data_IF_197623257039
#
_entry.id   IF_197623257039
#
_cell.length_a   1.000
_cell.length_b   1.000
_cell.length_c   1.000
_cell.angle_alpha   90.00
_cell.angle_beta   90.00
_cell.angle_gamma   90.00
#
_symmetry.space_group_name_H-M   'P 1'
#
loop_
_entity.id
_entity.type
_entity.pdbx_description
1 polymer ?
#
# COMPACT_ATOMS: atom_id res chain seq x y z
N UNK A 1 -15.75 13.98 -22.56
CA UNK A 1 -16.12 14.68 -22.84
C UNK A 1 -17.71 15.22 -22.01
N UNK A 2 -17.44 16.19 -21.26
CA UNK A 2 -18.50 16.56 -20.41
C UNK A 2 -18.24 17.41 -18.87
N UNK A 3 -17.11 16.12 -18.17
CA UNK A 3 -16.79 17.12 -16.74
C UNK A 3 -15.43 17.51 -17.25
N UNK A 4 -15.34 18.84 -16.18
CA UNK A 4 -13.51 19.39 -16.26
C UNK A 4 -13.35 18.15 -15.20
N UNK A 5 -13.30 16.82 -14.74
CA UNK A 5 -12.40 16.24 -14.67
C UNK A 5 -11.07 15.59 -15.58
N UNK A 6 -9.87 15.31 -14.66
CA UNK A 6 -8.94 14.92 -15.53
C UNK A 6 -8.96 13.29 -14.99
N UNK A 7 -9.11 12.82 -16.38
CA UNK A 7 -8.84 11.37 -16.67
C UNK A 7 -7.81 10.90 -17.24
N UNK A 8 -6.59 10.02 -16.65
CA UNK A 8 -5.98 9.17 -16.84
C UNK A 8 -5.78 7.63 -16.47
N UNK A 9 -6.08 7.05 -16.98
CA UNK A 9 -6.59 5.61 -16.63
C UNK A 9 -7.11 4.91 -15.47
N UNK A 10 -8.61 5.97 -15.24
CA UNK A 10 -8.89 6.83 -13.59
C UNK A 10 -9.02 7.88 -13.59
N UNK A 11 -10.02 8.84 -12.26
CA UNK A 11 -9.69 9.72 -12.06
C UNK A 11 -8.51 10.19 -11.20
N UNK A 12 -8.24 11.46 -11.58
CA UNK A 12 -7.02 11.97 -11.18
C UNK A 12 -7.77 12.73 -9.78
N UNK A 13 -6.41 12.64 -8.55
CA UNK A 13 -7.04 13.35 -7.41
C UNK A 13 -5.43 13.68 -7.08
N UNK A 14 -5.25 14.14 -6.29
CA UNK A 14 -4.24 14.88 -5.37
C UNK A 14 -4.24 14.34 -3.93
N UNK A 15 -3.03 14.05 -3.26
CA UNK A 15 -2.64 13.38 -2.33
C UNK A 15 -4.09 13.50 -1.04
N UNK A 16 -4.56 14.55 -0.91
CA UNK A 16 -6.15 14.26 -0.79
C UNK A 16 -6.97 13.72 -0.75
N UNK A 17 -7.22 13.03 -2.07
CA UNK A 17 -7.96 12.26 -2.95
C UNK A 17 -9.43 13.26 -3.41
N UNK A 18 -8.98 14.67 -3.60
CA UNK A 18 -9.94 15.60 -4.78
C UNK A 18 -9.94 15.82 -6.19
N UNK A 19 -10.58 15.31 -6.62
CA UNK A 19 -10.29 15.33 -8.13
C UNK A 19 -10.06 17.02 -8.81
N UNK A 20 -9.96 17.44 -7.91
CA UNK A 20 -8.98 18.88 -8.31
C UNK A 20 -10.34 20.31 -8.71
N UNK A 21 -11.32 19.59 -7.99
CA UNK A 21 -13.55 20.24 -8.38
C UNK A 21 -13.67 20.15 -6.88
N UNK A 22 -14.21 21.30 -6.69
CA UNK A 22 -14.18 21.87 -5.04
C UNK A 22 -15.61 20.76 -5.05
N UNK A 23 -15.64 20.35 -3.96
CA UNK A 23 -16.48 19.33 -3.02
C UNK A 23 -16.65 18.15 -3.87
N UNK A 24 -15.71 17.77 -4.90
CA UNK A 24 -15.84 16.73 -6.00
C UNK A 24 -14.37 15.40 -5.73
N UNK A 25 -14.74 14.42 -4.73
CA UNK A 25 -13.77 13.45 -4.83
C UNK A 25 -13.79 12.29 -5.00
N UNK A 26 -12.82 11.60 -5.34
CA UNK A 26 -12.94 10.08 -5.76
C UNK A 26 -12.47 8.90 -5.06
N UNK A 27 -12.72 7.95 -4.91
CA UNK A 27 -12.19 6.60 -3.77
C UNK A 27 -12.23 5.02 -4.76
N UNK A 28 -11.31 4.32 -4.44
CA UNK A 28 -11.57 3.02 -5.09
C UNK A 28 -10.89 2.63 -6.51
N UNK A 29 -11.32 1.83 -6.72
CA UNK A 29 -10.64 1.32 -8.09
C UNK A 29 -10.32 2.22 -9.54
N UNK A 30 -11.31 3.52 -8.92
CA UNK A 30 -11.37 4.27 -10.36
C UNK A 30 -10.51 5.52 -9.76
N UNK A 31 -10.03 5.34 -8.58
CA UNK A 31 -9.18 6.63 -8.28
C UNK A 31 -7.36 6.32 -8.34
N UNK A 32 -7.56 7.44 -9.14
CA UNK A 32 -5.65 7.86 -9.42
C UNK A 32 -5.04 8.75 -8.86
N UNK A 33 -4.40 8.65 -7.43
CA UNK A 33 -3.86 9.44 -6.52
C UNK A 33 -2.57 9.72 -6.63
N UNK A 34 -1.91 10.85 -6.06
CA UNK A 34 -0.74 11.00 -5.89
C UNK A 34 -0.79 10.53 -4.62
N UNK A 35 0.31 9.22 -4.26
CA UNK A 35 0.72 8.61 -2.99
C UNK A 35 1.99 9.50 -2.66
N UNK A 36 1.99 10.62 -1.35
CA UNK A 36 2.86 10.91 -1.19
C UNK A 36 4.36 9.68 -0.59
N UNK A 37 3.79 8.56 0.21
CA UNK A 37 4.89 7.52 0.49
C UNK A 37 5.79 7.21 -0.48
N UNK A 38 4.63 6.98 -1.74
CA UNK A 38 5.83 6.74 -3.21
C UNK A 38 6.80 7.72 -3.45
N UNK A 39 5.97 8.65 -3.72
CA UNK A 39 6.27 9.95 -4.43
C UNK A 39 5.64 9.63 -5.97
N UNK A 40 4.78 8.92 -6.25
CA UNK A 40 4.57 8.98 -7.65
C UNK A 40 2.60 8.73 -7.52
N UNK A 41 2.04 9.26 -8.69
CA UNK A 41 0.66 8.99 -8.49
C UNK A 41 0.40 7.26 -8.96
N UNK A 42 -0.75 7.29 -8.45
CA UNK A 42 -0.88 5.35 -8.35
C UNK A 42 -2.45 5.14 -8.31
N UNK A 43 -2.91 4.01 -8.97
CA UNK A 43 -4.06 3.52 -9.02
C UNK A 43 -3.87 2.05 -8.37
N UNK A 44 -5.01 1.70 -7.41
CA UNK A 44 -4.85 0.36 -6.89
C UNK A 44 -6.15 -0.16 -6.38
N UNK A 45 -6.42 -1.35 -7.62
CA UNK A 45 -7.93 -2.09 -7.65
C UNK A 45 -7.56 -3.04 -6.04
N UNK A 46 -7.69 -2.50 -4.90
CA UNK A 46 -7.24 -3.46 -3.77
C UNK A 46 -9.10 -3.19 -2.89
N UNK A 47 -9.61 -4.13 -2.39
CA UNK A 47 -10.53 -4.19 -1.48
C UNK A 47 -10.35 -3.51 -0.39
N UNK A 48 -9.35 -3.44 0.51
CA UNK A 48 -8.45 -2.18 1.82
C UNK A 48 -8.37 -0.70 1.01
N UNK A 49 -7.74 -0.64 -0.28
CA UNK A 49 -7.88 1.18 -0.57
C UNK A 49 -9.04 1.06 -0.89
N UNK A 50 -9.54 0.65 -1.43
CA UNK A 50 -10.73 1.24 -1.66
C UNK A 50 -12.19 1.22 0.00
N UNK A 51 -12.23 0.76 0.26
CA UNK A 51 -12.62 1.04 1.99
C UNK A 51 -11.86 1.89 3.05
N UNK A 52 -10.55 2.31 2.66
CA UNK A 52 -9.76 3.19 3.78
C UNK A 52 -9.63 4.72 2.27
N UNK A 53 -9.63 4.68 1.33
CA UNK A 53 -9.93 5.58 0.63
C UNK A 53 -11.43 6.46 0.85
N UNK A 54 -12.59 5.30 0.77
CA UNK A 54 -13.90 5.83 1.06
C UNK A 54 -13.77 6.82 2.49
N UNK A 55 -13.44 6.36 3.14
CA UNK A 55 -13.19 6.87 4.83
C UNK A 55 -12.29 8.05 4.98
N UNK A 56 -11.71 7.94 3.78
CA UNK A 56 -10.04 9.22 3.64
C UNK A 56 -11.29 10.18 3.31
N UNK A 57 -11.53 10.13 1.97
CA UNK A 57 -12.53 10.95 1.25
C UNK A 57 -13.62 11.78 1.93
N UNK A 58 -14.45 11.11 2.50
CA UNK A 58 -15.23 12.02 3.45
C UNK A 58 -15.23 12.38 4.56
N UNK A 59 -13.71 12.14 4.90
CA UNK A 59 -13.68 12.48 6.49
C UNK A 59 -12.27 14.05 5.49
N UNK A 60 -12.03 14.35 4.84
CA UNK A 60 -11.16 15.17 3.66
C UNK A 60 -12.33 16.12 3.31
N UNK A 61 -13.67 16.13 2.72
CA UNK A 61 -14.96 16.77 2.60
C UNK A 61 -15.22 17.38 3.52
N UNK A 62 -15.60 16.19 4.66
CA UNK A 62 -15.85 17.35 5.81
C UNK A 62 -14.90 18.50 6.83
N UNK A 63 -13.72 18.13 6.55
CA UNK A 63 -12.51 18.77 7.04
C UNK A 63 -12.48 20.22 6.10
N UNK A 64 -12.61 19.97 4.95
CA UNK A 64 -12.83 21.13 3.83
C UNK A 64 -14.12 21.99 4.05
N UNK A 65 -15.01 21.58 4.27
CA UNK A 65 -16.46 22.33 4.40
C UNK A 65 -16.31 22.50 5.97
N UNK A 66 -15.48 22.63 6.82
CA UNK A 66 -15.24 22.82 7.87
C UNK A 66 -14.03 24.35 8.38
N UNK A 67 -13.87 24.29 7.31
CA UNK A 67 -12.63 25.18 6.91
C UNK A 67 -11.17 23.93 7.40
N UNK A 68 -11.09 23.36 8.19
CA UNK A 68 -10.50 22.80 8.17
C UNK A 68 -9.66 22.12 6.81
N UNK A 69 -7.88 21.93 7.51
CA UNK A 69 -6.98 21.33 6.52
C UNK A 69 -6.83 20.19 6.29
N UNK A 70 -7.30 19.63 5.24
CA UNK A 70 -7.23 18.14 4.69
C UNK A 70 -6.12 17.04 4.78
N UNK A 71 -6.49 16.03 5.22
CA UNK A 71 -5.10 14.91 5.66
C UNK A 71 -4.62 14.16 4.24
N UNK A 72 -3.53 13.88 3.71
CA UNK A 72 -3.36 13.28 2.58
C UNK A 72 -3.35 11.76 2.75
N UNK A 73 -3.90 11.28 1.94
CA UNK A 73 -4.43 9.54 2.25
C UNK A 73 -2.90 8.63 1.54
N UNK A 74 -1.48 8.37 2.67
CA UNK A 74 -0.47 8.24 2.10
C UNK A 74 -0.21 6.32 2.80
N UNK A 75 -1.06 5.68 2.11
CA UNK A 75 -1.25 4.07 2.91
C UNK A 75 -0.12 3.30 2.32
N UNK A 76 0.40 2.36 2.54
CA UNK A 76 0.58 1.27 1.92
C UNK A 76 -0.64 -0.03 1.53
N UNK A 77 -0.06 -0.07 -0.33
CA UNK A 77 -1.27 -1.26 -0.22
C UNK A 77 -0.95 -2.11 0.38
N UNK A 78 -2.27 -3.34 0.03
CA UNK A 78 -2.35 -4.74 0.76
C UNK A 78 -3.32 -5.24 0.50
N UNK A 79 -3.21 -6.25 -0.13
CA UNK A 79 -3.91 -6.98 -0.59
C UNK A 79 -3.95 -8.65 -0.15
N UNK A 80 -4.96 -9.36 -0.44
CA UNK A 80 -4.96 -11.17 -0.32
C UNK A 80 -5.55 -12.11 -1.38
N UNK A 81 -4.69 -12.71 -1.57
CA UNK A 81 -5.06 -13.96 -2.59
C UNK A 81 -5.51 -15.40 -1.86
N UNK A 82 -6.56 -15.67 -1.47
CA UNK A 82 -7.03 -17.10 -1.10
C UNK A 82 -6.85 -18.18 -2.42
N UNK A 83 -5.96 -19.24 -2.26
CA UNK A 83 -5.83 -20.02 -3.52
C UNK A 83 -5.34 -21.36 -2.95
N UNK A 84 -6.07 -22.47 -3.49
CA UNK A 84 -6.44 -23.55 -2.72
C UNK A 84 -6.47 -23.36 -1.07
N UNK A 85 -5.10 -24.31 -0.53
CA UNK A 85 -4.73 -24.48 1.19
C UNK A 85 -3.91 -22.90 1.12
N UNK A 86 -3.63 -22.12 0.43
CA UNK A 86 -2.63 -21.25 0.86
C UNK A 86 -2.94 -19.75 0.94
N UNK A 87 -2.94 -19.20 2.17
CA UNK A 87 -2.95 -17.98 1.61
C UNK A 87 -1.74 -16.57 1.82
N UNK A 88 -2.06 -15.99 0.48
CA UNK A 88 -0.91 -15.22 -0.16
C UNK A 88 -1.23 -13.89 0.28
N UNK A 89 -0.42 -13.22 1.28
CA UNK A 89 -0.79 -11.91 1.28
C UNK A 89 0.27 -10.78 0.40
N UNK A 90 0.41 -9.75 0.10
CA UNK A 90 1.42 -8.64 -0.20
C UNK A 90 1.26 -7.31 0.58
N UNK A 91 2.17 -6.84 0.79
CA UNK A 91 2.21 -5.33 1.17
C UNK A 91 3.06 -4.35 0.80
N UNK A 92 3.14 -3.47 0.19
CA UNK A 92 3.54 -2.06 -0.96
C UNK A 92 3.67 -2.49 -2.01
N UNK A 93 4.03 -1.88 -2.82
CA UNK A 93 4.41 -2.24 -4.22
C UNK A 93 5.46 -2.53 -4.94
N UNK A 94 5.61 -3.49 -6.04
CA UNK A 94 6.92 -3.75 -6.98
C UNK A 94 6.74 -3.13 -8.40
N UNK A 95 7.66 -2.46 -8.35
CA UNK A 95 7.99 -2.10 -9.79
C UNK A 95 8.57 -3.28 -11.09
N UNK A 96 9.02 -4.48 -10.34
CA UNK A 96 9.70 -5.41 -10.96
C UNK A 96 11.05 -5.49 -11.21
N UNK A 97 11.51 -4.29 -10.99
CA UNK A 97 12.96 -4.13 -10.74
C UNK A 97 13.53 -4.44 -9.22
N UNK A 98 12.74 -5.14 -8.29
CA UNK A 98 13.47 -5.32 -6.93
C UNK A 98 13.80 -6.91 -6.97
N UNK A 99 14.85 -7.02 -5.75
CA UNK A 99 15.48 -8.38 -5.58
C UNK A 99 14.78 -8.92 -4.47
N UNK A 100 13.69 -10.01 -4.83
CA UNK A 100 13.24 -10.75 -4.16
C UNK A 100 14.32 -11.74 -2.53
N UNK A 101 14.12 -11.60 -1.41
CA UNK A 101 14.65 -11.90 -0.46
C UNK A 101 13.91 -12.90 0.08
N UNK A 102 14.18 -14.84 0.51
CA UNK A 102 13.11 -15.54 1.55
C UNK A 102 13.57 -15.05 2.50
N UNK A 103 13.32 -14.81 3.76
CA UNK A 103 13.70 -14.51 4.92
C UNK A 103 13.21 -15.64 6.19
N UNK A 104 12.09 -16.11 5.78
CA UNK A 104 11.51 -16.92 7.07
C UNK A 104 10.74 -18.22 6.12
N UNK A 105 11.05 -19.20 6.31
CA UNK A 105 10.54 -20.53 5.84
C UNK A 105 10.98 -20.57 4.69
N UNK A 106 10.17 -21.36 4.14
CA UNK A 106 10.58 -21.74 2.17
C UNK A 106 9.31 -21.59 1.42
N UNK A 107 9.65 -21.61 0.03
CA UNK A 107 8.69 -21.81 -1.00
C UNK A 107 8.75 -23.84 -0.95
N UNK A 108 9.44 -24.31 -0.65
CA UNK A 108 9.34 -26.40 -0.70
C UNK A 108 8.18 -26.54 0.44
N UNK A 109 7.90 -25.62 1.21
CA UNK A 109 6.77 -25.47 2.72
C UNK A 109 5.65 -24.66 2.41
N UNK A 110 5.54 -24.22 1.33
CA UNK A 110 4.45 -23.24 0.54
C UNK A 110 3.96 -22.12 1.80
N UNK A 111 5.32 -22.19 2.38
CA UNK A 111 5.17 -20.87 3.90
C UNK A 111 6.61 -20.32 3.90
N UNK A 112 6.45 -19.38 3.46
CA UNK A 112 6.99 -18.45 4.09
C UNK A 112 6.97 -16.47 3.54
N UNK A 113 7.86 -16.24 4.44
CA UNK A 113 7.81 -14.23 3.73
C UNK A 113 9.25 -14.18 2.96
N UNK A 114 8.79 -13.05 2.16
CA UNK A 114 9.85 -12.64 1.27
C UNK A 114 9.29 -11.37 1.01
N UNK A 115 10.75 -10.30 1.78
CA UNK A 115 10.90 -9.30 1.50
C UNK A 115 11.72 -8.74 0.32
N UNK A 116 11.13 -7.61 -0.30
CA UNK A 116 11.41 -7.12 -1.82
C UNK A 116 12.51 -6.15 -1.60
N UNK A 117 13.97 -6.11 -1.96
CA UNK A 117 14.77 -4.99 -1.78
C UNK A 117 15.38 -4.16 -2.85
N UNK A 118 15.42 -3.02 -2.74
CA UNK A 118 15.76 -2.03 -4.15
C UNK A 118 16.53 -0.83 -3.59
N UNK A 119 17.94 -0.67 -3.87
CA UNK A 119 18.70 0.54 -3.17
C UNK A 119 19.01 0.46 -1.60
N UNK A 120 19.01 -0.37 -1.12
CA UNK A 120 19.04 -0.90 0.44
C UNK A 120 17.61 -0.22 1.35
N UNK A 121 16.68 -0.05 0.15
CA UNK A 121 15.20 0.10 0.89
C UNK A 121 14.00 -1.07 1.12
N UNK A 122 13.37 -1.42 1.71
CA UNK A 122 12.31 -2.52 1.96
C UNK A 122 11.16 -1.68 0.98
N UNK A 123 10.68 -2.58 -0.09
CA UNK A 123 9.98 -2.34 -1.14
C UNK A 123 8.26 -2.71 -0.96
N UNK A 124 8.70 -3.55 -0.97
CA UNK A 124 7.12 -4.80 -0.77
C UNK A 124 7.44 -5.76 0.39
N UNK A 125 6.74 -6.71 0.85
CA UNK A 125 6.62 -7.65 1.48
C UNK A 125 5.74 -9.03 0.86
N UNK A 126 6.07 -10.26 0.50
CA UNK A 126 5.19 -11.51 0.39
C UNK A 126 4.94 -12.13 1.74
N UNK A 127 3.53 -12.85 1.74
CA UNK A 127 3.66 -13.69 2.79
C UNK A 127 2.85 -14.62 2.21
N UNK A 128 3.15 -15.94 2.42
CA UNK A 128 2.29 -17.06 2.30
C UNK A 128 2.30 -17.96 3.38
N UNK A 129 1.22 -18.12 4.06
CA UNK A 129 0.66 -18.83 4.88
C UNK A 129 1.09 -18.75 5.94
N UNK A 130 2.14 -17.14 6.46
CA UNK A 130 2.56 -16.58 7.19
C UNK A 130 2.07 -15.17 7.88
N UNK A 131 1.13 -15.07 8.15
CA UNK A 131 0.25 -13.64 8.30
C UNK A 131 1.41 -13.06 9.91
N UNK A 132 1.63 -13.82 10.39
CA UNK A 132 2.12 -13.17 11.58
C UNK A 132 3.48 -12.57 11.71
N UNK A 133 4.15 -13.21 10.89
CA UNK A 133 5.34 -12.79 10.77
C UNK A 133 5.58 -11.69 9.41
N UNK A 134 4.43 -11.58 8.46
CA UNK A 134 4.21 -10.77 7.79
C UNK A 134 4.19 -9.24 7.79
N UNK A 135 2.89 -9.33 9.00
CA UNK A 135 2.43 -8.14 9.06
C UNK A 135 3.29 -6.62 9.65
N UNK A 136 4.20 -7.37 10.63
CA UNK A 136 5.13 -6.13 11.15
C UNK A 136 5.80 -5.77 10.01
N UNK A 137 6.14 -5.77 8.78
CA UNK A 137 6.75 -5.30 8.18
C UNK A 137 5.62 -4.36 7.40
N UNK A 138 4.32 -4.00 7.72
CA UNK A 138 3.66 -2.80 6.77
C UNK A 138 3.64 -1.77 7.36
N UNK A 139 4.72 -1.48 9.00
CA UNK A 139 4.68 -0.22 9.39
C UNK A 139 6.23 0.13 9.10
N UNK A 140 7.31 -0.90 9.05
CA UNK A 140 8.69 -0.37 8.26
C UNK A 140 8.17 0.23 7.09
N UNK A 141 7.29 -0.94 6.27
CA UNK A 141 7.28 -0.07 4.89
C UNK A 141 6.73 1.86 4.67
N UNK A 142 5.31 1.83 5.83
CA UNK A 142 4.85 3.08 6.08
C UNK A 142 5.91 4.14 6.50
N UNK A 143 7.00 3.40 7.10
CA UNK A 143 8.02 4.34 7.77
C UNK A 143 9.14 4.59 6.53
N UNK A 144 9.39 3.53 5.57
CA UNK A 144 10.36 4.18 4.76
C UNK A 144 11.77 3.46 4.83
N UNK A 145 11.08 2.22 6.09
CA UNK A 145 12.41 1.86 6.43
C UNK A 145 13.52 0.70 5.37
N UNK A 146 14.79 1.04 5.73
CA UNK A 146 15.84 0.23 5.22
C UNK A 146 15.60 -1.46 5.16
N UNK A 147 16.37 -1.78 4.32
CA UNK A 147 16.19 -3.38 4.05
C UNK A 147 17.13 -3.71 5.37
N UNK A 148 17.98 -3.11 6.12
CA UNK A 148 18.58 -3.49 6.99
C UNK A 148 18.12 -3.50 8.25
N UNK A 149 17.15 -2.49 8.46
CA UNK A 149 16.29 -2.66 9.49
C UNK A 149 14.78 -3.06 9.71
N UNK A 150 14.63 -3.48 8.36
CA UNK A 150 14.03 -5.03 8.19
C UNK A 150 14.18 -6.37 8.21
N UNK A 151 15.77 -6.58 7.90
CA UNK A 151 16.49 -7.75 8.91
C UNK A 151 16.78 -8.19 10.36
N UNK A 152 16.50 -6.81 11.12
CA UNK A 152 16.74 -6.58 12.25
C UNK A 152 15.39 -6.97 12.65
N UNK A 153 13.88 -6.94 12.78
CA UNK A 153 12.47 -7.58 12.37
C UNK A 153 12.86 -8.92 12.30
N UNK A 154 13.45 -9.59 10.75
CA UNK A 154 13.90 -11.01 10.89
C UNK A 154 14.33 -11.59 12.12
N UNK A 155 15.24 -10.96 12.35
CA UNK A 155 15.83 -11.35 13.45
C UNK A 155 15.39 -12.13 14.78
N UNK A 156 14.61 -11.42 15.19
CA UNK A 156 13.48 -11.59 15.83
C UNK A 156 12.47 -12.49 15.99
N UNK A 157 12.20 -13.06 14.77
CA UNK A 157 11.04 -14.27 15.22
C UNK A 157 12.47 -15.49 14.94
N UNK A 158 14.20 -15.62 14.57
CA UNK A 158 14.51 -16.74 15.35
C UNK A 158 14.71 -17.03 16.25
N UNK A 159 14.34 -15.72 17.24
CA UNK A 159 14.65 -16.15 19.03
C UNK A 159 13.55 -16.17 19.54
N UNK A 160 12.58 -16.90 19.03
CA UNK A 160 11.15 -17.50 19.73
C UNK A 160 11.22 -18.40 18.92
#
# INVERSE_FOLDING_TARGET
DGTSLTLRDGVVCDETLNSGIEGVYAAGDVCRWYNNLYDKEMRVEHWTTASEQGAAAASNLLAVWRGQEPKPYSAVPFFWSDQFTARIQFLGRCDGDETPHIVVGSPEERSFVALYEKDGLLKAALGVSRPRQLMPFRKLLSERATFAEAMELVATFVAT
#
